data_IF_890024645811
#
_entry.id   IF_890024645811
#
_cell.length_a   1.000
_cell.length_b   1.000
_cell.length_c   1.000
_cell.angle_alpha   90.00
_cell.angle_beta   90.00
_cell.angle_gamma   90.00
#
_symmetry.space_group_name_H-M   'P 1'
#
loop_
_entity.id
_entity.type
_entity.pdbx_description
1 polymer ?
#
# COMPACT_ATOMS: atom_id res chain seq x y z
N UNK A 1 -18.59 -11.51 10.67
CA UNK A 1 -18.32 -9.66 10.41
C UNK A 1 -16.58 -9.84 11.67
N UNK A 2 -15.50 -10.18 10.61
CA UNK A 2 -14.18 -9.47 11.10
C UNK A 2 -13.97 -7.97 11.90
N UNK A 3 -13.25 -7.64 13.06
CA UNK A 3 -13.70 -6.63 13.66
C UNK A 3 -12.09 -5.71 12.52
N UNK A 4 -11.76 -6.38 12.07
CA UNK A 4 -10.91 -5.70 11.21
C UNK A 4 -11.38 -4.33 10.59
N UNK A 5 -12.82 -4.44 10.06
CA UNK A 5 -13.17 -3.49 8.94
C UNK A 5 -13.69 -2.35 10.16
N UNK A 6 -13.36 -2.49 11.29
CA UNK A 6 -13.67 -0.98 12.45
C UNK A 6 -12.36 -0.64 12.50
N UNK A 7 -11.62 -0.94 12.07
CA UNK A 7 -9.93 -0.34 11.77
C UNK A 7 -9.95 1.08 11.50
N UNK A 8 -8.62 1.92 11.89
CA UNK A 8 -8.90 3.53 10.89
C UNK A 8 -7.96 2.58 9.90
N UNK A 9 -8.65 3.24 8.87
CA UNK A 9 -7.85 3.42 7.22
C UNK A 9 -6.06 3.22 7.51
N UNK A 10 -4.83 2.63 6.64
CA UNK A 10 -3.85 3.32 6.88
C UNK A 10 -3.52 4.17 6.50
N UNK A 11 -2.56 5.34 6.74
CA UNK A 11 -3.08 6.66 6.30
C UNK A 11 -2.10 6.52 4.48
N UNK A 12 -0.65 6.17 4.32
CA UNK A 12 -0.37 6.51 3.19
C UNK A 12 -0.75 5.35 2.24
N UNK A 13 -1.55 4.15 2.29
CA UNK A 13 -2.32 3.68 0.93
C UNK A 13 -3.56 4.39 0.81
N UNK A 14 -4.06 5.04 1.60
CA UNK A 14 -5.41 6.37 1.35
C UNK A 14 -4.86 7.29 0.63
N UNK A 15 -3.44 7.90 0.48
CA UNK A 15 -3.11 8.91 -0.06
C UNK A 15 -3.01 8.48 -1.82
N UNK A 16 -2.51 6.51 -2.06
CA UNK A 16 -3.18 6.27 -3.21
C UNK A 16 -4.54 6.17 -3.53
N UNK A 17 -5.58 6.50 -2.99
CA UNK A 17 -7.32 5.70 -2.99
C UNK A 17 -7.15 4.28 -2.44
N UNK A 18 -6.14 3.61 -2.10
CA UNK A 18 -6.43 2.44 -1.35
C UNK A 18 -6.59 2.34 -0.38
N UNK A 19 -8.11 2.10 0.21
CA UNK A 19 -8.75 2.20 1.39
C UNK A 19 -8.45 0.74 2.65
N UNK A 20 -6.81 0.66 2.82
CA UNK A 20 -6.31 -0.47 3.59
C UNK A 20 -6.79 -0.46 5.59
N UNK A 21 -7.30 -1.55 5.12
CA UNK A 21 -6.97 -1.94 7.05
C UNK A 21 -6.45 -3.21 7.47
N UNK A 22 -5.69 -3.17 8.46
CA UNK A 22 -4.96 -3.98 8.90
C UNK A 22 -5.14 -4.38 10.41
N UNK A 23 -5.03 -5.57 10.83
CA UNK A 23 -5.01 -6.62 12.19
C UNK A 23 -3.58 -7.44 12.24
N UNK A 24 -3.15 -6.59 13.66
CA UNK A 24 -1.93 -7.40 13.90
C UNK A 24 -2.56 -9.27 14.68
N UNK A 25 -2.36 -10.16 14.44
CA UNK A 25 -2.80 -11.52 15.28
C UNK A 25 -2.31 -11.89 16.13
N UNK A 26 -0.92 -10.99 16.84
CA UNK A 26 -0.11 -11.50 18.00
C UNK A 26 0.34 -12.53 17.96
N UNK A 27 1.77 -12.28 17.10
CA UNK A 27 2.25 -13.36 17.30
C UNK A 27 3.67 -13.33 17.66
N UNK A 28 3.64 -14.23 18.66
CA UNK A 28 4.90 -14.80 19.65
C UNK A 28 5.89 -14.89 19.01
N UNK A 29 7.12 -13.45 19.68
CA UNK A 29 8.57 -13.92 19.14
C UNK A 29 9.08 -15.15 19.88
N UNK A 30 9.72 -15.96 19.19
CA UNK A 30 10.73 -16.67 19.77
C UNK A 30 12.55 -16.32 20.04
N UNK A 31 12.63 -15.62 19.65
CA UNK A 31 14.04 -14.62 18.70
C UNK A 31 13.82 -13.30 19.16
N UNK A 32 14.09 -12.75 20.19
CA UNK A 32 13.88 -11.21 20.70
C UNK A 32 13.27 -10.25 19.45
N UNK A 33 12.14 -10.62 18.76
CA UNK A 33 11.25 -9.90 17.71
C UNK A 33 11.96 -10.14 16.37
N UNK A 34 12.84 -10.45 16.30
CA UNK A 34 13.51 -10.89 14.63
C UNK A 34 12.42 -11.10 13.26
N UNK A 35 11.81 -12.38 14.22
CA UNK A 35 10.91 -12.95 13.67
C UNK A 35 9.92 -12.17 13.22
N UNK A 36 9.49 -11.22 13.91
CA UNK A 36 8.67 -9.90 13.91
C UNK A 36 8.26 -9.24 12.55
N UNK A 37 9.50 -9.71 12.00
CA UNK A 37 9.73 -8.57 11.12
C UNK A 37 8.28 -8.76 9.87
N UNK A 38 7.58 -7.71 9.27
CA UNK A 38 7.54 -8.07 8.38
C UNK A 38 7.19 -6.83 7.42
N UNK A 39 7.87 -6.38 6.73
CA UNK A 39 8.81 -5.20 5.90
C UNK A 39 7.68 -4.86 4.68
N UNK A 40 6.38 -4.98 4.50
CA UNK A 40 4.72 -4.91 4.19
C UNK A 40 4.34 -3.99 4.93
N UNK A 41 3.75 -4.52 6.23
CA UNK A 41 3.03 -3.90 7.53
C UNK A 41 3.73 -3.09 7.72
N UNK A 42 4.97 -2.92 7.88
CA UNK A 42 5.82 -1.83 8.43
C UNK A 42 5.73 -0.87 7.41
N UNK A 43 6.13 -0.99 6.29
CA UNK A 43 5.90 0.27 4.85
C UNK A 43 4.41 0.71 4.65
N UNK A 44 3.48 -0.54 4.48
CA UNK A 44 2.10 0.30 4.72
C UNK A 44 1.65 1.37 6.11
N UNK A 45 2.14 1.04 6.87
CA UNK A 45 2.25 2.06 8.23
C UNK A 45 2.83 3.10 8.28
N UNK A 46 3.86 3.24 7.68
CA UNK A 46 4.58 4.85 7.47
C UNK A 46 3.71 5.63 7.19
N UNK A 47 4.54 6.73 8.31
CA UNK A 47 4.20 7.70 8.45
C UNK A 47 4.00 8.44 7.32
N UNK A 48 3.44 9.61 6.52
CA UNK A 48 3.40 10.13 5.21
C UNK A 48 4.60 11.55 5.30
N UNK A 49 4.83 11.86 6.47
CA UNK A 49 5.70 12.85 6.65
C UNK A 49 7.29 12.69 7.23
N UNK A 50 7.23 11.20 7.24
CA UNK A 50 8.44 11.43 8.38
C UNK A 50 8.99 9.63 7.30
N UNK A 51 8.43 8.99 6.90
CA UNK A 51 8.49 7.94 5.77
C UNK A 51 8.89 6.91 6.84
N UNK A 52 8.72 7.21 8.32
CA UNK A 52 8.57 5.85 9.43
C UNK A 52 7.33 4.85 9.46
N UNK A 53 7.16 4.18 9.88
CA UNK A 53 6.67 3.36 10.72
C UNK A 53 6.42 4.03 12.26
N UNK A 54 5.77 3.89 13.09
CA UNK A 54 5.58 4.42 13.94
C UNK A 54 5.87 3.03 15.22
N UNK A 55 6.30 3.41 16.23
CA UNK A 55 7.06 2.09 16.98
C UNK A 55 5.96 0.93 16.78
N UNK A 56 4.72 0.79 17.04
CA UNK A 56 4.13 -0.26 17.08
C UNK A 56 4.17 -1.02 15.88
N UNK A 57 4.21 -0.51 14.91
CA UNK A 57 4.22 -1.42 13.38
C UNK A 57 5.91 -1.74 13.01
N UNK A 58 6.71 -1.58 13.72
CA UNK A 58 8.09 -1.61 13.26
C UNK A 58 8.83 -3.44 13.40
N UNK A 59 7.90 -3.54 14.39
CA UNK A 59 7.67 -5.29 14.38
C UNK A 59 6.54 -5.87 14.44
N UNK A 60 5.86 -5.88 13.55
CA UNK A 60 3.96 -5.70 13.96
C UNK A 60 3.87 -7.82 14.03
N UNK A 61 4.76 -8.82 13.54
CA UNK A 61 4.65 -9.91 12.89
C UNK A 61 3.69 -10.04 11.83
N UNK A 62 2.78 -11.37 12.03
CA UNK A 62 1.78 -11.63 11.27
C UNK A 62 0.28 -10.86 10.95
N UNK A 63 -0.11 -10.18 10.23
CA UNK A 63 -0.79 -9.39 9.78
C UNK A 63 -2.14 -9.87 9.01
N UNK A 64 -3.09 -9.99 9.01
CA UNK A 64 -4.40 -9.78 8.37
C UNK A 64 -4.27 -8.06 7.52
N UNK A 65 -4.49 -7.82 6.54
CA UNK A 65 -4.73 -6.99 5.69
C UNK A 65 -6.13 -7.03 5.14
N UNK A 66 -6.78 -6.20 4.60
CA UNK A 66 -8.38 -6.15 3.51
C UNK A 66 -8.29 -4.37 3.47
N UNK A 67 -9.30 -4.25 2.34
CA UNK A 67 -9.94 -3.56 1.92
C UNK A 67 -11.30 -2.68 2.94
N UNK A 68 -11.34 -1.37 3.52
CA UNK A 68 -12.12 -0.93 4.43
C UNK A 68 -13.72 -1.13 3.79
N UNK A 69 -13.87 -1.05 2.15
CA UNK A 69 -14.77 -0.82 1.48
C UNK A 69 -15.10 -2.54 0.78
N UNK A 70 -14.53 -3.31 1.66
CA UNK A 70 -14.85 -5.01 1.36
C UNK A 70 -14.96 -5.05 -0.09
N UNK A 71 -14.11 -4.36 -1.11
CA UNK A 71 -14.09 -4.63 -1.89
C UNK A 71 -12.89 -5.73 -2.37
N UNK A 72 -12.22 -6.74 -3.44
CA UNK A 72 -11.53 -7.62 -3.48
C UNK A 72 -9.84 -6.77 -2.94
N UNK A 73 -9.01 -7.80 -2.85
CA UNK A 73 -7.71 -7.25 -2.83
C UNK A 73 -7.14 -8.17 -3.33
N UNK A 74 -6.38 -8.15 -4.47
CA UNK A 74 -5.40 -9.29 -4.65
C UNK A 74 -4.10 -9.32 -3.86
N UNK A 75 -3.00 -10.53 -3.92
CA UNK A 75 -1.73 -10.46 -3.63
C UNK A 75 -0.93 -9.17 -4.39
N UNK A 76 -1.28 -9.06 -5.67
CA UNK A 76 -0.38 -8.06 -6.78
C UNK A 76 -0.79 -6.62 -6.38
N UNK A 77 -2.45 -6.39 -6.37
CA UNK A 77 -2.74 -5.60 -5.50
C UNK A 77 -1.67 -5.05 -4.48
N UNK A 78 -2.46 -5.52 -3.84
CA UNK A 78 -1.69 -5.57 -2.22
C UNK A 78 0.04 -5.17 -2.40
N UNK A 79 0.55 -6.03 -3.73
CA UNK A 79 2.01 -5.79 -3.96
C UNK A 79 2.53 -4.94 -4.53
N UNK A 80 1.63 -4.36 -5.16
CA UNK A 80 1.62 -3.20 -6.21
C UNK A 80 1.91 -1.76 -5.01
N UNK A 81 0.92 -1.69 -4.66
CA UNK A 81 0.67 -0.86 -3.41
C UNK A 81 2.01 -0.57 -2.34
N UNK A 82 2.78 -1.31 -1.72
CA UNK A 82 3.55 -1.34 -0.82
C UNK A 82 5.13 -1.36 -1.70
N UNK A 83 5.20 -1.61 -3.05
CA UNK A 83 6.31 -1.50 -3.80
C UNK A 83 6.13 -0.52 -4.34
N UNK A 84 5.19 0.31 -4.77
CA UNK A 84 5.20 2.25 -4.70
C UNK A 84 5.73 2.69 -3.33
N UNK A 85 5.43 2.39 -2.27
CA UNK A 85 5.33 3.47 -1.06
C UNK A 85 7.48 3.16 -0.99
N UNK A 86 7.44 1.89 -1.13
CA UNK A 86 9.11 1.32 -1.08
C UNK A 86 9.57 2.09 -1.80
N UNK A 87 9.40 2.26 -3.59
CA UNK A 87 9.91 2.94 -4.42
C UNK A 87 10.59 4.29 -3.63
N UNK A 88 9.36 4.93 -3.43
CA UNK A 88 9.48 6.60 -2.90
C UNK A 88 9.90 6.63 -1.91
N UNK A 89 10.28 5.47 -0.94
CA UNK A 89 10.92 5.54 0.31
C UNK A 89 12.85 5.62 0.59
N UNK A 90 12.83 4.61 -1.23
CA UNK A 90 13.90 4.41 -1.31
C UNK A 90 14.44 5.45 -2.82
N UNK A 91 13.62 6.61 -2.67
CA UNK A 91 14.09 7.58 -4.09
C UNK A 91 14.91 8.59 -3.47
N UNK A 92 16.02 8.73 -4.04
CA UNK A 92 16.99 9.42 -3.89
C UNK A 92 17.51 10.29 -5.02
N UNK A 93 17.08 12.00 -4.93
CA UNK A 93 17.30 13.31 -6.03
C UNK A 93 18.58 12.93 -6.28
N UNK A 94 19.63 12.35 -6.18
CA UNK A 94 21.09 12.41 -6.76
C UNK A 94 21.07 11.72 -7.30
N UNK A 95 20.36 9.95 -7.77
CA UNK A 95 20.17 9.25 -8.30
C UNK A 95 19.57 9.26 -9.39
N UNK A 96 18.25 9.78 -9.19
CA UNK A 96 17.53 9.71 -10.83
C UNK A 96 16.57 11.00 -10.52
N UNK A 97 16.97 11.81 -11.20
CA UNK A 97 16.53 13.40 -10.97
C UNK A 97 15.09 13.75 -11.98
N UNK A 98 15.08 12.72 -12.26
CA UNK A 98 13.76 13.21 -12.91
C UNK A 98 12.56 12.69 -12.74
N UNK A 99 12.75 12.05 -11.62
CA UNK A 99 11.54 10.88 -10.81
C UNK A 99 11.59 11.96 -9.33
N UNK A 100 12.05 12.75 -8.96
CA UNK A 100 12.47 13.98 -7.69
C UNK A 100 10.73 14.63 -7.79
N UNK A 101 10.22 14.48 -9.16
CA UNK A 101 8.78 15.25 -8.83
C UNK A 101 7.44 14.47 -8.48
N UNK A 102 7.48 12.80 -8.70
CA UNK A 102 6.72 11.63 -8.04
C UNK A 102 6.43 11.56 -7.08
N UNK A 103 4.99 12.49 -6.52
CA UNK A 103 4.68 12.66 -5.14
C UNK A 103 3.92 11.52 -4.58
N UNK A 104 3.93 11.22 -3.38
CA UNK A 104 3.14 10.16 -2.72
C UNK A 104 1.69 10.45 -3.31
N UNK A 105 0.77 9.84 -4.28
CA UNK A 105 -0.40 10.57 -5.05
C UNK A 105 -0.85 9.47 -5.38
N UNK A 106 -1.93 9.36 -5.65
CA UNK A 106 -2.92 8.48 -6.72
C UNK A 106 -2.50 8.88 -8.09
N UNK A 107 -2.13 9.70 -8.75
CA UNK A 107 -2.18 9.63 -10.25
C UNK A 107 -0.49 8.99 -10.42
N UNK A 108 0.19 9.87 -9.48
CA UNK A 108 2.12 8.94 -9.79
C UNK A 108 1.59 7.32 -9.64
N UNK A 109 0.83 7.06 -8.82
CA UNK A 109 0.90 5.38 -8.37
C UNK A 109 0.42 4.95 -10.10
N UNK A 110 -1.01 5.51 -10.30
CA UNK A 110 -2.17 5.32 -11.35
C UNK A 110 -0.96 4.92 -13.10
N UNK A 111 0.26 6.07 -12.91
CA UNK A 111 1.03 5.94 -14.09
C UNK A 111 2.00 4.74 -13.79
N UNK A 112 2.81 4.47 -12.34
CA UNK A 112 3.65 3.60 -12.18
C UNK A 112 2.99 2.56 -12.67
N UNK A 113 2.03 1.99 -11.77
CA UNK A 113 1.40 0.75 -11.43
C UNK A 113 1.29 -0.41 -13.15
N UNK A 114 1.27 0.67 -14.04
CA UNK A 114 0.89 0.20 -15.64
C UNK A 114 2.42 -0.36 -16.45
N UNK A 115 3.08 0.31 -16.04
CA UNK A 115 4.52 0.10 -15.87
C UNK A 115 5.13 -1.51 -15.51
N UNK A 116 5.19 -1.34 -14.11
CA UNK A 116 5.43 -2.23 -13.09
C UNK A 116 4.99 -3.37 -13.23
N UNK A 117 3.09 -3.46 -13.86
CA UNK A 117 2.30 -4.74 -14.00
C UNK A 117 2.95 -5.52 -15.45
N UNK A 118 3.69 -4.41 -16.55
CA UNK A 118 4.24 -5.49 -17.40
C UNK A 118 5.36 -5.81 -17.33
N UNK A 119 6.22 -4.95 -16.60
CA UNK A 119 7.67 -6.02 -15.98
C UNK A 119 7.52 -7.20 -15.17
N UNK A 120 6.34 -6.80 -14.68
CA UNK A 120 6.25 -8.17 -13.97
C UNK A 120 5.54 -9.40 -15.01
N UNK A 121 4.78 -9.41 -15.60
CA UNK A 121 4.46 -9.89 -16.40
C UNK A 121 5.65 -10.52 -17.56
N UNK A 122 6.51 -9.53 -17.92
CA UNK A 122 7.53 -9.59 -18.71
C UNK A 122 8.36 -10.76 -18.49
N UNK A 123 8.56 -10.60 -16.86
CA UNK A 123 9.26 -11.25 -15.93
C UNK A 123 9.23 -12.69 -15.97
N UNK A 124 8.24 -13.06 -16.39
CA UNK A 124 7.09 -14.33 -16.52
C UNK A 124 6.40 -14.83 -15.12
N UNK A 125 6.17 -13.49 -14.31
CA UNK A 125 5.35 -13.80 -13.26
C UNK A 125 3.84 -13.84 -13.37
N UNK A 126 3.38 -14.83 -13.76
CA UNK A 126 1.57 -15.40 -14.38
C UNK A 126 0.85 -14.69 -13.53
N UNK A 127 0.81 -14.34 -12.52
CA UNK A 127 -0.42 -13.13 -12.12
C UNK A 127 -0.17 -12.23 -12.22
N UNK A 128 0.44 -11.41 -12.94
CA UNK A 128 0.15 -10.13 -13.21
C UNK A 128 0.12 -10.24 -14.83
N UNK A 129 0.01 -11.01 -15.51
CA UNK A 129 -0.88 -11.17 -17.01
C UNK A 129 -2.12 -10.74 -17.27
N UNK A 130 -2.99 -10.61 -16.13
CA UNK A 130 -4.21 -10.79 -16.07
C UNK A 130 -4.25 -9.86 -14.78
N UNK A 131 -3.77 -9.14 -14.18
CA UNK A 131 -4.25 -8.41 -13.13
C UNK A 131 -4.65 -6.75 -13.53
N UNK A 132 -6.41 -6.95 -12.95
CA UNK A 132 -6.83 -5.39 -13.73
C UNK A 132 -6.37 -4.31 -12.75
N UNK A 133 -7.01 -3.19 -13.05
CA UNK A 133 -6.36 -1.94 -12.09
C UNK A 133 -7.17 -1.84 -10.94
N UNK A 134 -6.55 -1.74 -10.28
CA UNK A 134 -7.00 -1.16 -8.57
C UNK A 134 -8.49 -0.56 -8.73
N UNK A 135 -9.34 -1.17 -8.48
CA UNK A 135 -10.60 -0.18 -8.42
C UNK A 135 -10.88 0.92 -7.08
N UNK A 136 -10.48 2.28 -7.34
CA UNK A 136 -10.13 3.12 -6.26
C UNK A 136 -11.72 3.47 -5.71
N UNK A 137 -11.23 4.41 -4.45
CA UNK A 137 -12.86 4.89 -4.06
C UNK A 137 -12.90 5.93 -4.67
N UNK A 138 -13.90 6.34 -5.69
CA UNK A 138 -14.58 7.39 -6.60
C UNK A 138 -15.52 8.29 -5.50
N UNK A 139 -14.80 9.58 -4.79
CA UNK A 139 -15.80 10.78 -4.27
C UNK A 139 -16.98 11.02 -5.66
N UNK A 140 -17.86 11.30 -5.78
CA UNK A 140 -19.00 11.53 -6.58
C UNK A 140 -19.20 12.38 -6.34
N UNK A 141 -18.94 13.94 -6.22
CA UNK A 141 -19.18 15.26 -5.63
C UNK A 141 -20.50 15.54 -6.51
N UNK A 142 -21.78 15.92 -6.22
CA UNK A 142 -22.77 16.74 -7.10
C UNK A 142 -22.21 17.75 -7.52
N UNK A 143 -22.57 18.24 -8.59
CA UNK A 143 -22.31 19.69 -9.00
C UNK A 143 -22.75 20.98 -8.50
N UNK A 144 -22.06 21.76 -7.64
CA UNK A 144 -22.58 22.95 -6.76
C UNK A 144 -24.13 23.59 -7.49
N UNK A 145 -24.84 23.35 -6.78
CA UNK A 145 -26.22 23.78 -6.90
C UNK A 145 -27.28 23.09 -6.89
N UNK A 146 -27.15 21.54 -7.18
CA UNK A 146 -28.44 20.66 -7.11
C UNK A 146 -28.90 20.84 -5.52
N UNK A 147 -29.78 22.05 -5.42
CA UNK A 147 -31.21 21.77 -4.61
C UNK A 147 -32.18 22.37 -5.18
#
# INVERSE_FOLDING_TARGET
>A
DHPIFDKPIVPVPALLGVPLVMHKVGTRSNNNGADLSCRIATCLNADPETSFAPPTWQFPGTCIVARRDRKPLSSEHLEAVWMYIDKLQDYHPEDEPEDAEDPMSREGFEGWFEDYKNDQAENGRDGWKDVGAIDFIRVITAPPGAW
#
